data_IF_571657027754
#
_entry.id   IF_571657027754
#
_cell.length_a   1.000
_cell.length_b   1.000
_cell.length_c   1.000
_cell.angle_alpha   90.00
_cell.angle_beta   90.00
_cell.angle_gamma   90.00
#
_symmetry.space_group_name_H-M   'P 1'
#
loop_
_entity.id
_entity.type
_entity.pdbx_description
1 polymer ?
#
# COMPACT_ATOMS: atom_id res chain seq x y z
N UNK A 1 -0.76 -62.21 23.26
CA UNK A 1 0.88 -61.75 22.77
C UNK A 1 0.42 -61.21 21.16
N UNK A 2 0.64 -60.37 20.19
CA UNK A 2 1.16 -59.22 21.08
C UNK A 2 0.28 -57.92 19.79
N UNK A 3 -0.54 -56.52 20.84
CA UNK A 3 -1.26 -55.76 20.51
C UNK A 3 -0.03 -54.67 20.15
N UNK A 4 0.03 -55.30 18.37
CA UNK A 4 0.94 -54.21 17.27
C UNK A 4 0.95 -52.19 17.57
N UNK A 5 0.84 -51.55 18.36
CA UNK A 5 0.45 -50.52 18.76
C UNK A 5 1.42 -49.53 17.87
N UNK A 6 0.21 -49.17 16.24
CA UNK A 6 1.10 -48.65 15.04
C UNK A 6 1.33 -46.96 15.94
N UNK A 7 2.47 -46.35 16.76
CA UNK A 7 2.48 -45.27 17.00
C UNK A 7 2.35 -44.60 15.45
N UNK A 8 1.31 -43.99 15.50
CA UNK A 8 1.16 -42.48 14.50
C UNK A 8 2.07 -41.34 14.61
N UNK A 9 3.08 -41.45 13.75
CA UNK A 9 4.32 -40.73 14.12
C UNK A 9 3.60 -39.23 13.47
N UNK A 10 3.37 -38.38 14.38
CA UNK A 10 2.77 -36.90 14.26
C UNK A 10 3.97 -36.62 13.38
N UNK A 11 4.35 -36.38 12.24
CA UNK A 11 5.59 -35.56 11.48
C UNK A 11 4.49 -33.89 11.80
N UNK A 12 4.94 -32.91 12.78
CA UNK A 12 4.88 -31.65 13.45
C UNK A 12 5.85 -31.53 11.41
N UNK A 13 5.13 -31.34 10.63
CA UNK A 13 5.70 -30.38 9.66
C UNK A 13 5.50 -28.80 10.15
N UNK A 14 6.09 -28.38 11.06
CA UNK A 14 6.51 -27.09 11.05
C UNK A 14 6.72 -27.09 9.46
N UNK A 15 5.24 -26.05 9.53
CA UNK A 15 5.16 -25.12 7.89
C UNK A 15 6.02 -24.07 8.49
N UNK A 16 7.40 -24.56 8.22
CA UNK A 16 7.87 -23.12 7.41
C UNK A 16 6.85 -21.69 7.23
N UNK A 17 6.58 -21.37 8.22
CA UNK A 17 5.82 -19.91 8.01
C UNK A 17 6.85 -19.33 7.83
N UNK A 18 7.58 -18.96 6.71
CA UNK A 18 8.01 -17.94 6.50
C UNK A 18 7.20 -16.75 6.76
N UNK A 19 7.79 -15.97 7.84
CA UNK A 19 6.58 -15.16 8.43
C UNK A 19 7.01 -13.90 7.71
N UNK A 20 5.74 -13.99 6.89
CA UNK A 20 5.84 -12.16 6.29
C UNK A 20 6.12 -11.00 7.12
N UNK A 21 7.15 -10.09 6.70
CA UNK A 21 7.36 -9.31 7.92
C UNK A 21 6.03 -8.51 7.91
N UNK A 22 6.31 -8.22 9.63
CA UNK A 22 5.16 -7.35 9.50
C UNK A 22 5.36 -5.82 9.73
N UNK A 23 6.65 -4.99 9.15
CA UNK A 23 6.91 -4.09 8.99
C UNK A 23 7.26 -3.74 7.61
N UNK A 24 6.60 -2.37 7.16
CA UNK A 24 6.77 -1.95 5.85
C UNK A 24 8.63 -2.21 5.76
N UNK A 25 9.34 -2.05 4.52
CA UNK A 25 10.42 -1.68 4.37
C UNK A 25 11.01 -0.25 3.67
N UNK A 26 12.16 0.19 3.52
CA UNK A 26 12.54 1.22 2.37
C UNK A 26 11.81 0.86 1.19
N UNK A 27 11.53 1.77 0.60
CA UNK A 27 11.21 1.72 -0.91
C UNK A 27 12.12 1.41 -1.14
N UNK A 28 12.46 0.91 -2.77
CA UNK A 28 13.82 0.72 -3.36
C UNK A 28 13.81 1.85 -4.13
N UNK A 29 15.10 2.27 -4.38
CA UNK A 29 15.74 3.31 -5.20
C UNK A 29 15.37 3.16 -6.59
N UNK A 30 14.50 3.95 -7.12
CA UNK A 30 13.79 3.99 -8.59
C UNK A 30 14.92 4.24 -9.58
N UNK A 31 16.06 4.78 -9.39
CA UNK A 31 17.13 5.71 -10.12
C UNK A 31 18.37 4.72 -10.58
N UNK A 32 18.05 3.34 -9.60
CA UNK A 32 18.75 2.15 -10.38
C UNK A 32 18.58 0.99 -11.15
N UNK A 33 17.36 1.72 -11.83
CA UNK A 33 16.31 0.69 -12.41
C UNK A 33 16.79 1.42 -14.02
N UNK A 34 17.13 0.37 -15.14
CA UNK A 34 18.02 0.80 -16.14
C UNK A 34 16.54 0.23 -17.33
N UNK A 35 16.91 0.46 -18.66
CA UNK A 35 15.90 -0.31 -19.89
C UNK A 35 14.80 -0.10 -19.52
N UNK A 36 13.98 -0.77 -19.40
CA UNK A 36 12.37 -0.89 -19.41
C UNK A 36 12.00 -0.47 -18.37
N UNK A 37 12.43 -1.41 -17.33
CA UNK A 37 12.08 -0.61 -16.27
C UNK A 37 12.06 0.41 -15.81
N UNK A 38 12.85 1.27 -15.99
CA UNK A 38 13.20 2.68 -15.90
C UNK A 38 12.45 3.71 -16.77
N UNK A 39 12.29 3.33 -17.74
CA UNK A 39 11.18 3.62 -18.52
C UNK A 39 9.93 3.12 -18.06
N UNK A 40 9.20 2.34 -17.54
CA UNK A 40 8.25 2.11 -17.10
C UNK A 40 7.95 3.14 -15.97
N UNK A 41 8.73 3.23 -14.54
CA UNK A 41 9.36 3.70 -13.68
C UNK A 41 8.84 5.61 -13.19
N UNK A 42 9.81 6.05 -14.65
CA UNK A 42 10.04 7.31 -15.12
C UNK A 42 8.67 7.73 -15.63
N UNK A 43 7.69 6.95 -16.31
CA UNK A 43 6.83 7.63 -16.60
C UNK A 43 4.66 7.64 -15.52
N UNK A 44 5.07 5.49 -15.14
CA UNK A 44 3.95 5.76 -14.29
C UNK A 44 3.76 7.26 -13.28
N UNK A 45 4.48 6.86 -12.42
CA UNK A 45 4.69 7.54 -11.24
C UNK A 45 4.49 9.51 -11.24
N UNK A 46 4.78 9.70 -12.28
CA UNK A 46 4.30 11.42 -12.89
C UNK A 46 3.21 11.62 -13.38
N UNK A 47 2.57 10.56 -13.77
CA UNK A 47 1.13 9.97 -14.94
C UNK A 47 0.06 9.84 -13.38
N UNK A 48 0.45 9.15 -12.79
CA UNK A 48 -0.32 8.38 -11.51
C UNK A 48 -0.49 9.76 -10.27
N UNK A 49 0.47 10.60 -10.32
CA UNK A 49 0.19 11.56 -8.92
C UNK A 49 -0.25 12.45 -9.95
N UNK A 50 -0.08 12.73 -10.57
CA UNK A 50 -1.00 14.21 -11.54
C UNK A 50 -1.90 14.48 -10.72
N UNK A 51 -1.93 15.52 -10.01
CA UNK A 51 -2.80 16.66 -9.35
C UNK A 51 -2.57 16.51 -7.74
N UNK A 52 -1.67 16.01 -7.13
CA UNK A 52 -1.48 15.61 -6.17
C UNK A 52 -0.65 16.80 -5.34
N UNK A 53 -0.28 16.70 -4.31
CA UNK A 53 0.72 17.83 -3.48
C UNK A 53 2.20 16.72 -3.99
N UNK A 54 3.48 17.66 -4.24
CA UNK A 54 4.71 16.96 -4.29
C UNK A 54 5.11 16.07 -2.91
N UNK A 55 4.90 17.13 -1.53
CA UNK A 55 4.92 16.14 -0.58
C UNK A 55 3.59 15.83 0.12
N UNK A 56 3.44 14.29 -0.17
CA UNK A 56 2.29 13.84 0.76
C UNK A 56 2.23 14.24 1.85
N UNK A 57 0.89 13.76 2.67
CA UNK A 57 0.34 13.79 4.02
C UNK A 57 0.58 12.74 4.30
N UNK A 58 -0.35 12.08 3.69
CA UNK A 58 -0.43 10.17 3.13
C UNK A 58 -0.43 9.88 2.01
N UNK A 59 -0.02 8.99 1.09
CA UNK A 59 -0.42 8.60 -0.17
C UNK A 59 0.32 7.12 -0.02
N UNK A 60 -1.03 6.51 -1.10
CA UNK A 60 -0.69 5.09 -1.23
C UNK A 60 -0.35 5.13 -2.60
N UNK A 61 0.05 4.07 -2.53
CA UNK A 61 0.35 3.60 -4.79
C UNK A 61 0.20 2.14 -4.26
N UNK A 62 -0.60 1.32 -5.43
CA UNK A 62 -0.52 0.29 -5.79
C UNK A 62 -0.13 -0.20 -7.18
N UNK A 63 0.79 -1.20 -7.04
CA UNK A 63 1.37 -1.40 -8.24
C UNK A 63 1.40 -2.63 -8.76
N UNK A 64 -0.01 -3.06 -9.07
CA UNK A 64 -0.38 -4.87 -9.80
C UNK A 64 0.83 -4.87 -10.55
N UNK A 65 1.16 -6.25 -10.59
CA UNK A 65 1.46 -6.91 -12.13
C UNK A 65 0.98 -6.95 -13.75
N UNK A 66 -0.53 -7.17 -13.26
CA UNK A 66 -1.12 -7.41 -14.62
C UNK A 66 -2.14 -7.23 -14.80
N UNK A 67 -2.60 -5.88 -13.34
CA UNK A 67 -3.81 -4.95 -13.82
C UNK A 67 -3.20 -3.57 -13.77
N UNK A 68 -3.98 -2.11 -13.63
CA UNK A 68 -4.08 -1.02 -13.41
C UNK A 68 -3.63 -0.54 -12.28
N UNK A 69 -2.70 0.55 -12.36
CA UNK A 69 -2.11 0.99 -11.17
C UNK A 69 -3.00 2.33 -10.61
N UNK A 70 -3.17 2.57 -9.39
CA UNK A 70 -4.20 2.93 -8.51
C UNK A 70 -3.40 3.99 -7.51
N UNK A 71 -3.74 4.42 -6.83
CA UNK A 71 -3.21 5.53 -5.89
C UNK A 71 -4.31 6.01 -5.40
N UNK A 72 -3.79 6.44 -4.14
CA UNK A 72 -4.86 7.87 -3.15
C UNK A 72 -3.73 8.84 -2.50
N UNK A 73 -4.29 9.91 -2.59
CA UNK A 73 -3.19 10.85 -1.80
C UNK A 73 -4.69 12.11 -0.99
N UNK A 74 -4.23 11.75 0.15
CA UNK A 74 -4.73 12.99 1.62
C UNK A 74 -4.10 14.03 1.08
N UNK A 75 -5.30 15.39 0.63
CA UNK A 75 -5.10 16.60 0.09
C UNK A 75 -5.78 17.53 0.92
N UNK A 76 -5.50 18.80 1.16
CA UNK A 76 -5.87 20.15 1.75
C UNK A 76 -6.26 20.81 0.25
N UNK A 77 -7.60 20.94 0.37
CA UNK A 77 -8.23 21.95 -1.26
C UNK A 77 -9.16 22.64 -0.26
N UNK A 78 -8.99 23.81 -0.56
CA UNK A 78 -9.72 25.49 0.12
C UNK A 78 -9.92 25.05 1.40
N UNK A 79 -9.32 24.46 2.42
CA UNK A 79 -9.20 24.32 3.60
C UNK A 79 -9.93 22.83 3.94
N UNK A 80 -11.01 22.39 2.91
CA UNK A 80 -11.37 21.09 3.55
C UNK A 80 -10.16 20.06 3.05
N UNK A 81 -10.44 18.95 3.53
CA UNK A 81 -9.62 17.33 3.86
C UNK A 81 -10.30 16.90 2.44
N UNK A 82 -9.63 16.05 1.48
CA UNK A 82 -10.06 15.12 0.81
C UNK A 82 -9.13 14.11 0.15
N UNK A 83 -10.08 12.87 0.16
CA UNK A 83 -9.17 11.83 -0.53
C UNK A 83 -9.16 11.92 -2.05
N UNK A 84 -7.86 12.31 -2.73
CA UNK A 84 -7.89 12.23 -4.28
C UNK A 84 -7.61 10.66 -4.69
N UNK A 85 -8.12 10.16 -5.28
CA UNK A 85 -7.97 8.37 -5.54
C UNK A 85 -7.73 9.00 -7.69
N UNK A 86 -6.45 8.81 -7.75
CA UNK A 86 -6.13 8.29 -9.47
C UNK A 86 -6.25 6.66 -9.75
N UNK A 87 -6.46 6.77 -10.71
CA UNK A 87 -6.31 5.05 -11.75
C UNK A 87 -5.93 5.40 -12.62
N UNK A 88 -4.99 4.11 -13.54
CA UNK A 88 -4.54 4.63 -14.91
C UNK A 88 -5.82 3.79 -15.68
N UNK A 89 -5.94 4.34 -16.76
CA UNK A 89 -7.23 3.53 -17.72
C UNK A 89 -7.27 1.92 -18.34
N UNK A 90 -6.06 1.64 -18.46
CA UNK A 90 -5.25 0.04 -18.46
C UNK A 90 -3.76 0.35 -17.75
N UNK A 91 -3.64 -1.14 -17.72
CA UNK A 91 -2.03 -1.26 -17.41
C UNK A 91 -0.86 -0.24 -17.82
N UNK A 92 -0.20 0.50 -17.64
CA UNK A 92 0.90 0.81 -17.82
C UNK A 92 1.70 0.13 -18.50
N UNK A 93 2.21 -0.60 -17.73
CA UNK A 93 3.14 -1.83 -17.90
C UNK A 93 3.04 -2.93 -19.14
N UNK A 94 1.79 -3.00 -19.53
CA UNK A 94 1.25 -3.81 -20.82
C UNK A 94 0.27 -3.12 -22.07
N UNK A 95 -0.13 -1.94 -21.58
CA UNK A 95 -0.29 -0.79 -22.54
C UNK A 95 0.58 -1.16 -24.22
N UNK A 96 0.25 -1.46 -25.20
CA UNK A 96 0.21 -1.37 -26.64
C UNK A 96 0.57 0.35 -26.84
N UNK A 97 -0.03 0.88 -26.37
CA UNK A 97 0.15 2.43 -26.92
C UNK A 97 0.38 3.08 -25.05
N UNK A 98 1.52 3.19 -24.68
CA UNK A 98 1.35 4.28 -23.77
C UNK A 98 0.98 5.59 -23.64
N UNK A 99 1.01 6.35 -24.45
CA UNK A 99 0.43 7.47 -24.80
C UNK A 99 -1.14 7.68 -25.13
N UNK A 100 -1.60 6.68 -25.23
CA UNK A 100 -3.09 6.45 -25.13
C UNK A 100 -3.62 6.70 -23.26
N UNK A 101 -2.58 5.71 -22.65
CA UNK A 101 -3.01 5.52 -21.10
C UNK A 101 -3.09 6.55 -20.80
N UNK A 102 -4.77 7.00 -19.90
CA UNK A 102 -5.31 7.92 -19.50
C UNK A 102 -5.41 7.70 -17.84
N UNK A 103 -5.36 9.33 -16.81
CA UNK A 103 -5.80 9.09 -15.58
C UNK A 103 -7.19 9.34 -15.60
N UNK A 104 -7.59 8.83 -14.55
CA UNK A 104 -8.89 8.41 -14.09
C UNK A 104 -8.94 9.48 -12.50
N UNK A 105 -9.78 10.30 -12.32
CA UNK A 105 -9.14 11.50 -11.02
C UNK A 105 -10.41 11.67 -10.54
N UNK A 106 -10.41 11.20 -9.11
CA UNK A 106 -12.09 11.41 -7.87
C UNK A 106 -11.51 12.17 -7.12
N UNK A 107 -12.64 12.47 -6.34
CA UNK A 107 -12.33 12.99 -5.23
C UNK A 107 -13.51 13.16 -4.25
N UNK A 108 -13.58 12.73 -2.99
CA UNK A 108 -14.44 12.61 -1.93
C UNK A 108 -13.66 13.28 -0.57
N UNK A 109 -14.94 14.32 -0.15
CA UNK A 109 -14.62 15.03 1.24
C UNK A 109 -14.53 13.89 2.80
N UNK A 110 -13.44 14.34 3.40
CA UNK A 110 -13.25 13.33 4.57
C UNK A 110 -13.72 14.32 5.95
N UNK A 111 -14.26 13.34 6.65
CA UNK A 111 -14.69 14.00 8.00
C UNK A 111 -13.11 14.31 8.94
N UNK A 112 -13.27 15.37 9.40
CA UNK A 112 -12.20 15.46 10.31
C UNK A 112 -11.24 14.79 11.11
N UNK A 113 -12.16 13.67 11.42
CA UNK A 113 -11.71 12.64 12.53
C UNK A 113 -11.20 11.46 11.43
N UNK A 114 -11.86 11.23 10.31
CA UNK A 114 -11.23 9.84 9.25
C UNK A 114 -9.69 10.41 8.98
N UNK A 115 -9.75 11.99 8.18
CA UNK A 115 -8.30 12.45 8.24
C UNK A 115 -7.28 12.33 9.32
N UNK A 116 -7.74 13.09 10.32
CA UNK A 116 -6.90 12.75 11.28
C UNK A 116 -5.77 11.14 11.58
N UNK A 117 -6.87 10.15 12.02
CA UNK A 117 -7.01 9.06 11.95
C UNK A 117 -5.75 8.32 10.73
N UNK A 118 -5.93 8.74 9.35
CA UNK A 118 -5.06 8.52 8.30
C UNK A 118 -3.64 9.00 8.00
N UNK A 119 -3.76 10.27 8.83
CA UNK A 119 -2.96 11.15 8.69
C UNK A 119 -1.58 10.33 10.13
N UNK A 120 -2.61 9.87 11.56
CA UNK A 120 -1.79 9.37 12.63
C UNK A 120 -1.06 7.87 12.13
N UNK A 121 -1.97 7.22 11.11
CA UNK A 121 -1.22 5.87 10.79
C UNK A 121 -0.25 5.54 9.75
N UNK A 122 -0.20 7.35 8.85
CA UNK A 122 1.21 7.16 8.19
C UNK A 122 2.18 7.36 8.84
N UNK A 123 1.86 8.13 9.60
CA UNK A 123 3.01 8.74 10.78
C UNK A 123 3.41 7.90 11.25
N UNK A 124 2.74 6.44 12.09
CA UNK A 124 3.32 5.12 12.65
C UNK A 124 3.87 4.15 11.84
N UNK A 125 3.60 4.30 10.64
CA UNK A 125 3.84 3.25 9.33
C UNK A 125 5.30 3.92 9.15
N UNK A 126 5.82 4.79 8.98
CA UNK A 126 6.63 5.92 8.67
C UNK A 126 8.20 5.82 10.04
N UNK A 127 7.57 5.13 11.32
CA UNK A 127 7.93 5.16 12.47
C UNK A 127 8.44 3.72 12.66
N UNK A 128 7.79 2.70 12.20
CA UNK A 128 7.71 1.13 11.84
C UNK A 128 8.42 1.07 10.55
N UNK A 129 9.05 1.40 9.62
CA UNK A 129 9.75 1.08 8.61
C UNK A 129 10.98 0.35 9.03
N UNK A 130 11.58 -0.31 8.71
CA UNK A 130 12.93 -1.06 9.01
C UNK A 130 13.23 -1.33 8.02
N UNK A 131 15.07 -1.26 8.14
CA UNK A 131 15.94 -1.74 7.04
C UNK A 131 15.70 -3.18 6.25
N UNK A 132 15.45 -3.81 5.19
CA UNK A 132 15.03 -5.07 4.49
C UNK A 132 16.29 -6.18 5.01
N UNK A 133 15.67 -7.19 5.84
CA UNK A 133 15.93 -7.92 6.52
C UNK A 133 17.24 -9.22 5.29
N UNK A 134 16.23 -9.28 4.04
CA UNK A 134 16.87 -10.18 2.78
C UNK A 134 16.08 -9.39 2.09
N UNK A 135 16.78 -9.35 0.41
CA UNK A 135 16.53 -8.97 -0.57
C UNK A 135 15.53 -9.67 -1.57
N UNK A 136 14.43 -10.42 -0.90
CA UNK A 136 13.35 -11.46 -1.36
C UNK A 136 12.45 -10.63 -2.01
N UNK A 137 12.01 -10.09 -3.37
CA UNK A 137 10.75 -9.89 -4.23
C UNK A 137 10.44 -11.11 -4.68
N UNK A 138 9.25 -11.62 -4.59
CA UNK A 138 8.56 -12.26 -5.74
C UNK A 138 8.59 -12.15 -7.16
N UNK A 139 8.63 -12.62 -8.24
CA UNK A 139 8.55 -12.37 -9.48
C UNK A 139 7.14 -11.77 -9.59
N UNK A 140 5.84 -12.21 -9.37
CA UNK A 140 4.41 -11.76 -9.64
C UNK A 140 4.09 -10.84 -8.37
N UNK A 141 2.27 -10.16 -8.23
CA UNK A 141 1.97 -10.00 -7.63
C UNK A 141 1.59 -8.25 -7.34
N UNK A 142 1.98 -7.79 -6.57
CA UNK A 142 1.61 -6.17 -6.01
C UNK A 142 2.32 -5.46 -5.45
N UNK A 143 3.04 -4.69 -5.25
CA UNK A 143 4.10 -3.92 -4.97
C UNK A 143 2.87 -2.50 -4.01
N UNK A 144 2.57 -2.66 -2.72
CA UNK A 144 2.04 -1.30 -2.22
C UNK A 144 3.39 -0.27 -1.83
N UNK A 145 2.93 1.29 -2.03
CA UNK A 145 3.74 2.00 -1.72
C UNK A 145 3.14 2.87 -0.44
N UNK A 146 3.38 3.55 0.24
CA UNK A 146 3.07 3.99 1.68
C UNK A 146 4.06 5.14 1.55
N UNK A 147 3.45 6.45 1.43
CA UNK A 147 4.42 7.82 1.35
C UNK A 147 4.05 8.99 2.16
N UNK A 148 4.95 10.02 2.72
CA UNK A 148 4.63 10.43 4.11
C UNK A 148 5.70 11.81 3.73
N UNK A 149 5.75 12.86 4.59
CA UNK A 149 6.55 13.95 4.69
C UNK A 149 6.58 13.76 5.73
N UNK A 150 7.91 13.75 6.52
CA UNK A 150 8.19 13.71 7.61
C UNK A 150 8.82 15.53 8.18
N UNK A 151 8.43 16.00 9.99
CA UNK A 151 9.24 16.97 10.05
C UNK A 151 10.24 18.12 9.28
N UNK A 152 11.15 17.14 9.08
CA UNK A 152 11.98 17.14 8.08
C UNK A 152 11.66 18.11 6.83
N UNK A 153 10.62 17.63 6.07
CA UNK A 153 10.22 18.46 4.94
C UNK A 153 10.72 16.98 4.30
N UNK A 154 11.93 15.85 4.38
CA UNK A 154 11.80 14.96 3.51
C UNK A 154 10.53 13.70 3.28
N UNK A 155 10.74 13.27 2.02
CA UNK A 155 9.76 12.54 1.91
C UNK A 155 10.17 10.84 2.09
N UNK A 156 9.55 10.09 3.17
CA UNK A 156 9.73 9.08 3.18
C UNK A 156 8.62 8.07 2.50
N UNK A 157 9.56 6.78 2.00
CA UNK A 157 8.49 6.09 1.59
C UNK A 157 8.76 4.30 2.22
N UNK A 158 7.41 3.57 2.35
CA UNK A 158 7.54 2.40 2.80
C UNK A 158 7.08 1.53 1.39
N UNK A 159 7.32 0.29 1.42
CA UNK A 159 6.80 -0.95 0.42
C UNK A 159 6.77 -2.23 1.52
N UNK A 160 5.67 -2.50 0.79
CA UNK A 160 5.43 -3.98 0.71
C UNK A 160 5.07 -4.73 -0.39
N UNK A 161 5.04 -6.28 -0.21
CA UNK A 161 5.02 -7.07 -1.71
C UNK A 161 3.92 -8.02 -1.34
N UNK A 162 2.80 -8.13 -2.14
CA UNK A 162 1.30 -9.39 -1.63
C UNK A 162 1.73 -9.50 -0.14
N UNK A 163 1.48 -8.46 0.59
CA UNK A 163 1.35 -8.98 2.06
C UNK A 163 -0.30 -10.03 2.16
N UNK A 164 0.05 -11.41 3.08
CA UNK A 164 -0.88 -12.42 3.49
C UNK A 164 -2.23 -11.59 4.31
N UNK A 165 -3.30 -11.63 3.90
CA UNK A 165 -4.49 -10.79 3.81
C UNK A 165 -4.79 -10.68 5.65
N UNK A 166 -4.40 -11.95 6.57
CA UNK A 166 -4.34 -11.48 7.72
C UNK A 166 -3.28 -11.57 8.61
N UNK A 167 -2.11 -10.71 7.72
CA UNK A 167 -0.70 -10.33 8.69
C UNK A 167 -1.16 -9.01 8.64
N UNK A 168 -0.64 -7.81 9.63
CA UNK A 168 -1.06 -6.57 10.01
C UNK A 168 -0.38 -6.07 8.90
N UNK A 169 0.45 -6.22 7.65
CA UNK A 169 0.60 -5.34 6.38
C UNK A 169 -0.80 -5.30 5.28
N UNK A 170 -1.26 -7.23 5.54
CA UNK A 170 -2.02 -7.50 4.60
C UNK A 170 -3.54 -6.74 4.79
N UNK A 171 -3.98 -6.31 6.28
CA UNK A 171 -4.90 -5.59 6.58
C UNK A 171 -4.92 -4.04 6.57
N UNK A 172 -3.37 -3.66 6.43
CA UNK A 172 -2.92 -2.21 6.16
C UNK A 172 -3.72 -2.25 4.46
N UNK A 173 -3.42 -3.18 3.84
CA UNK A 173 -3.32 -2.83 2.20
C UNK A 173 -4.69 -2.81 2.25
N UNK A 174 -5.70 -3.29 2.51
CA UNK A 174 -6.71 -3.74 2.97
C UNK A 174 -8.03 -2.22 3.28
N UNK A 175 -7.28 -1.94 4.47
CA UNK A 175 -7.83 -0.82 4.84
C UNK A 175 -7.29 0.44 3.97
N UNK A 176 -6.25 0.39 3.17
CA UNK A 176 -5.97 1.66 1.75
C UNK A 176 -6.42 1.75 0.52
N UNK A 177 -6.76 0.17 0.89
CA UNK A 177 -7.98 -0.10 -0.43
C UNK A 177 -9.31 -0.17 -0.27
N UNK A 178 -9.48 -0.16 0.73
CA UNK A 178 -11.24 0.31 1.49
C UNK A 178 -11.22 2.46 1.12
N UNK A 179 -10.10 2.86 1.86
CA UNK A 179 -10.11 4.14 1.61
C UNK A 179 -9.62 5.29 0.16
N UNK A 180 -8.94 4.02 -0.74
CA UNK A 180 -8.81 4.19 -2.54
C UNK A 180 -10.31 4.31 -3.05
N UNK A 181 -11.14 3.26 -2.83
CA UNK A 181 -12.86 2.84 -3.10
C UNK A 181 -13.63 3.67 -2.73
N UNK A 182 -13.45 4.74 -1.03
CA UNK A 182 -14.05 5.51 -0.81
C UNK A 182 -14.00 6.92 -1.80
N UNK A 183 -12.37 7.22 -2.03
CA UNK A 183 -12.16 8.38 -2.96
C UNK A 183 -12.70 8.45 -4.39
N UNK A 184 -13.06 6.75 -4.87
CA UNK A 184 -13.92 6.77 -5.89
C UNK A 184 -15.40 6.88 -6.12
N UNK A 185 -15.85 6.82 -4.84
CA UNK A 185 -16.97 7.40 -4.69
C UNK A 185 -18.01 6.20 -4.06
N UNK A 186 -17.38 4.62 -4.19
CA UNK A 186 -18.25 3.61 -3.82
C UNK A 186 -18.62 3.32 -2.32
N UNK A 187 -19.90 3.05 -2.49
CA UNK A 187 -20.56 3.45 -0.79
C UNK A 187 -20.14 2.81 -0.10
N UNK A 188 -18.74 3.36 1.01
CA UNK A 188 -18.48 2.69 2.20
C UNK A 188 -18.37 4.13 3.49
N UNK A 189 -18.83 3.52 4.30
CA UNK A 189 -19.14 4.68 5.26
C UNK A 189 -17.69 4.99 6.11
N UNK A 190 -17.60 6.21 5.97
CA UNK A 190 -15.67 6.70 6.45
C UNK A 190 -15.56 6.15 8.37
N UNK A 191 -16.95 6.03 8.45
CA UNK A 191 -17.15 5.28 10.54
C UNK A 191 -16.25 4.15 10.10
N UNK A 192 -16.35 3.41 8.93
CA UNK A 192 -16.34 1.84 9.87
C UNK A 192 -14.63 1.57 9.16
N UNK A 193 -14.03 2.86 8.12
CA UNK A 193 -13.06 2.73 8.03
C UNK A 193 -12.17 3.74 9.54
N UNK A 194 -12.63 4.06 9.57
CA UNK A 194 -11.53 4.54 11.01
C UNK A 194 -11.62 3.61 12.09
N UNK A 195 -13.07 2.98 12.35
CA UNK A 195 -13.05 1.67 12.98
C UNK A 195 -11.79 0.51 12.74
N UNK A 196 -11.30 0.51 11.79
CA UNK A 196 -10.46 -0.80 10.66
C UNK A 196 -9.13 0.01 11.54
N UNK A 197 -8.93 1.40 11.12
CA UNK A 197 -7.90 1.68 11.44
C UNK A 197 -7.15 2.16 12.95
N UNK A 198 -8.22 2.07 14.03
CA UNK A 198 -7.72 2.25 15.03
C UNK A 198 -7.49 0.82 15.90
N UNK A 199 -8.03 -0.29 15.44
CA UNK A 199 -8.07 -1.90 15.61
C UNK A 199 -6.65 -2.39 14.80
N UNK A 200 -6.35 -1.56 13.82
CA UNK A 200 -5.08 -2.24 13.53
C UNK A 200 -3.95 -0.89 13.68
N UNK A 201 -4.16 0.14 14.15
CA UNK A 201 -3.17 0.86 15.11
C UNK A 201 -2.66 0.17 16.67
N UNK A 202 -3.82 -0.64 17.32
CA UNK A 202 -3.62 -0.99 18.07
C UNK A 202 -2.57 -2.27 18.42
N UNK A 203 -3.13 -2.97 17.07
CA UNK A 203 -1.90 -4.02 16.93
C UNK A 203 -0.42 -3.90 16.13
N UNK A 204 -0.82 -2.79 16.05
CA UNK A 204 1.09 -2.50 15.25
C UNK A 204 1.81 -1.85 16.20
N UNK A 205 1.08 -1.04 17.57
CA UNK A 205 1.96 -0.53 18.93
C UNK A 205 2.52 -1.61 19.85
N UNK A 206 2.06 -2.90 19.45
CA UNK A 206 2.13 -4.12 20.39
C UNK A 206 3.67 -4.70 19.79
#
# INVERSE_FOLDING_TARGET
MKQTILILTFVLTTFLCFGQKQHLEPAKDFKKYEGVLKEYYDNVFPLLYKGYSEKPIARYTSMPSFSNEYSFSVEKIEGKNYIVSNRLSESYWYSKNKKKVKLISNKTELTSDLYLKIVDLFKLLEEQTKKPEDDLMGLDGVTYYFASTDKNDEIKIGETWSPAEKSLLGRLVKICDNIYSLGIGNNLFQSDILKEIEKLKIDLKQ
#
